data_IF_008485451350
#
_entry.id   IF_008485451350
#
_cell.length_a   1.000
_cell.length_b   1.000
_cell.length_c   1.000
_cell.angle_alpha   90.00
_cell.angle_beta   90.00
_cell.angle_gamma   90.00
#
_symmetry.space_group_name_H-M   'P 1'
#
loop_
_entity.id
_entity.type
_entity.pdbx_description
1 polymer ?
#
# COMPACT_ATOMS: atom_id res chain seq x y z
N UNK A 1 -21.23 -5.83 2.14
CA UNK A 1 -22.08 -4.96 2.88
C UNK A 1 -21.18 -3.73 2.96
N UNK A 2 -21.98 -2.37 2.89
CA UNK A 2 -21.15 -1.05 2.59
C UNK A 2 -19.67 -1.14 4.01
N UNK A 3 -18.87 -0.41 3.03
CA UNK A 3 -17.69 -0.09 4.11
C UNK A 3 -17.30 1.11 4.08
N UNK A 4 -16.77 1.73 5.17
CA UNK A 4 -16.71 3.20 5.12
C UNK A 4 -15.26 3.49 5.76
N UNK A 5 -14.77 4.58 5.76
CA UNK A 5 -13.45 4.79 6.51
C UNK A 5 -13.95 5.92 7.01
N UNK A 6 -13.48 5.63 8.99
CA UNK A 6 -13.58 6.92 9.70
C UNK A 6 -12.53 6.70 10.64
N UNK A 7 -11.93 7.92 11.17
CA UNK A 7 -10.73 7.87 11.55
C UNK A 7 -10.52 8.16 13.10
N UNK A 8 -11.18 7.81 13.81
CA UNK A 8 -11.63 7.45 14.94
C UNK A 8 -12.91 6.30 15.24
N UNK A 9 -12.87 5.46 15.86
CA UNK A 9 -13.96 4.35 16.12
C UNK A 9 -14.42 4.31 17.44
N UNK A 10 -15.50 4.58 17.90
CA UNK A 10 -15.81 4.50 19.05
C UNK A 10 -17.41 4.11 19.40
N UNK A 11 -17.75 3.34 20.26
CA UNK A 11 -19.03 2.49 20.48
C UNK A 11 -20.37 4.27 20.48
N UNK A 12 -21.55 4.02 20.30
CA UNK A 12 -22.19 4.82 20.23
C UNK A 12 -22.37 6.20 18.83
N UNK A 13 -22.79 6.89 19.17
CA UNK A 13 -22.85 7.82 17.86
C UNK A 13 -21.80 8.50 17.28
N UNK A 14 -21.53 8.46 16.11
CA UNK A 14 -20.32 8.74 15.25
C UNK A 14 -20.75 9.74 13.57
N UNK A 15 -20.21 10.72 14.09
CA UNK A 15 -20.64 10.83 12.66
C UNK A 15 -19.59 11.01 11.84
N UNK A 16 -19.77 10.59 10.28
CA UNK A 16 -18.86 10.07 9.13
C UNK A 16 -18.44 11.80 8.68
N UNK A 17 -16.99 12.15 8.08
CA UNK A 17 -16.01 12.96 8.09
C UNK A 17 -16.79 13.38 6.37
N UNK A 18 -17.10 14.60 6.09
CA UNK A 18 -17.95 15.03 5.04
C UNK A 18 -17.28 14.47 3.37
N UNK A 19 -16.43 13.99 3.28
CA UNK A 19 -16.21 13.03 2.23
C UNK A 19 -16.27 11.32 1.81
N UNK A 20 -16.80 10.95 3.28
CA UNK A 20 -17.15 9.59 3.46
C UNK A 20 -18.87 9.91 3.32
N UNK A 21 -19.33 10.70 3.74
CA UNK A 21 -20.88 11.54 3.99
C UNK A 21 -21.11 11.25 2.83
N UNK A 22 -20.49 12.26 1.52
CA UNK A 22 -21.10 12.70 -0.09
C UNK A 22 -20.58 11.21 -0.61
N UNK A 23 -19.86 10.24 0.03
CA UNK A 23 -19.41 9.18 -1.25
C UNK A 23 -20.48 8.41 -0.67
N UNK A 24 -21.22 8.15 0.46
CA UNK A 24 -22.89 7.23 0.95
C UNK A 24 -23.87 7.93 0.37
N UNK A 25 -24.07 9.26 0.58
CA UNK A 25 -25.59 9.57 -0.27
C UNK A 25 -25.15 9.40 -1.75
N UNK A 26 -24.22 10.18 -1.96
CA UNK A 26 -24.22 10.11 -3.95
C UNK A 26 -24.20 9.47 -4.76
N UNK A 27 -23.32 8.13 -4.04
CA UNK A 27 -22.63 7.48 -5.04
C UNK A 27 -23.43 6.16 -4.73
N UNK A 28 -23.54 5.86 -3.18
CA UNK A 28 -24.41 4.46 -2.32
C UNK A 28 -25.38 4.81 -2.20
N UNK A 29 -25.92 5.74 -1.90
CA UNK A 29 -27.37 5.99 -2.23
C UNK A 29 -28.28 5.74 -0.51
N UNK A 30 -27.05 5.57 0.70
CA UNK A 30 -28.41 4.71 1.60
C UNK A 30 -29.09 5.36 2.17
N UNK A 31 -29.39 4.62 3.20
CA UNK A 31 -30.72 5.18 3.52
C UNK A 31 -30.78 4.66 5.46
N UNK A 32 -31.13 5.62 6.10
CA UNK A 32 -31.38 5.19 7.46
C UNK A 32 -32.15 3.92 8.07
N UNK A 33 -31.24 3.06 8.82
CA UNK A 33 -31.51 1.78 8.95
C UNK A 33 -30.70 0.94 8.55
N UNK A 34 -29.64 1.08 7.21
CA UNK A 34 -28.56 0.29 7.00
C UNK A 34 -27.83 0.05 7.81
N UNK A 35 -27.33 -1.03 7.49
CA UNK A 35 -26.07 -1.63 8.35
C UNK A 35 -24.55 -1.02 7.63
N UNK A 36 -23.80 -0.54 7.81
CA UNK A 36 -22.36 -0.39 7.19
C UNK A 36 -21.25 -0.84 8.66
N UNK A 37 -20.20 -1.03 7.81
CA UNK A 37 -19.04 -1.27 8.61
C UNK A 37 -18.15 -0.11 8.72
N UNK A 38 -17.16 0.32 9.53
CA UNK A 38 -16.60 1.34 9.54
C UNK A 38 -14.77 1.05 10.24
N UNK A 39 -13.91 1.64 9.25
CA UNK A 39 -12.38 0.97 9.80
C UNK A 39 -11.61 2.33 9.60
N UNK A 40 -10.68 2.64 10.68
CA UNK A 40 -9.50 3.46 10.98
C UNK A 40 -8.31 3.55 10.17
N UNK A 41 -8.15 2.03 9.60
CA UNK A 41 -6.73 1.95 8.75
C UNK A 41 -5.75 1.71 9.79
N UNK A 42 -6.04 1.13 11.08
CA UNK A 42 -5.29 1.26 12.54
C UNK A 42 -5.54 0.02 12.84
N UNK A 43 -6.51 -0.75 12.57
CA UNK A 43 -7.00 -2.17 12.54
C UNK A 43 -8.16 -1.75 14.02
N UNK A 44 -8.65 -1.08 14.01
CA UNK A 44 -10.45 -0.54 14.10
C UNK A 44 -11.07 -0.50 13.14
N UNK A 45 -12.39 -2.18 13.90
CA UNK A 45 -13.47 -1.74 12.98
C UNK A 45 -14.52 -2.10 13.63
N UNK A 46 -15.84 -1.00 13.15
CA UNK A 46 -16.76 -1.07 13.72
C UNK A 46 -18.24 -1.16 12.97
N UNK A 47 -18.62 -1.73 13.26
CA UNK A 47 -20.57 -2.40 13.06
C UNK A 47 -21.44 -1.66 13.63
N UNK A 48 -22.01 -0.62 12.12
CA UNK A 48 -22.73 0.70 12.53
C UNK A 48 -23.90 0.33 12.16
N UNK A 49 -25.16 1.20 12.21
CA UNK A 49 -26.26 1.24 12.05
C UNK A 49 -26.55 2.65 11.70
N UNK A 50 -26.86 3.66 10.00
CA UNK A 50 -27.11 4.77 9.92
C UNK A 50 -28.79 5.15 10.52
N UNK A 51 -28.24 6.21 11.39
CA UNK A 51 -29.18 7.19 12.37
C UNK A 51 -29.48 7.75 11.37
N UNK A 52 -29.42 9.14 10.53
CA UNK A 52 -29.11 9.51 10.39
C UNK A 52 -28.50 9.96 8.76
N UNK A 53 -29.51 10.78 7.72
CA UNK A 53 -28.87 10.94 6.48
C UNK A 53 -29.32 12.07 6.08
N UNK A 54 -28.63 13.21 5.90
CA UNK A 54 -28.58 15.17 5.02
C UNK A 54 -27.99 14.56 4.23
N UNK A 55 -28.45 15.67 3.22
CA UNK A 55 -27.29 15.98 2.30
C UNK A 55 -26.00 16.13 1.96
N UNK A 56 -25.34 16.58 3.29
CA UNK A 56 -23.70 16.58 3.66
C UNK A 56 -23.24 15.51 4.47
N UNK A 57 -24.34 15.21 5.58
CA UNK A 57 -23.70 14.55 6.55
C UNK A 57 -24.15 12.86 6.99
N UNK A 58 -24.24 12.22 7.62
CA UNK A 58 -24.05 11.44 7.60
C UNK A 58 -23.57 10.49 9.22
N UNK A 59 -24.83 10.47 10.05
CA UNK A 59 -24.56 10.18 11.34
C UNK A 59 -25.10 8.19 11.40
N UNK A 60 -24.40 7.87 12.54
CA UNK A 60 -24.31 6.44 12.34
C UNK A 60 -23.67 6.29 13.70
N UNK A 61 -25.06 4.77 14.72
CA UNK A 61 -25.08 4.63 15.72
C UNK A 61 -24.34 3.30 15.22
N UNK A 62 -22.83 3.20 16.44
CA UNK A 62 -21.89 2.23 16.51
C UNK A 62 -21.84 1.17 17.44
N UNK A 63 -22.55 -0.04 16.90
CA UNK A 63 -23.35 -0.37 18.16
C UNK A 63 -22.15 -2.26 18.34
N UNK A 64 -21.03 -2.22 17.57
CA UNK A 64 -19.73 -2.63 17.96
C UNK A 64 -18.29 -2.56 17.78
N UNK A 65 -17.48 -2.10 18.38
CA UNK A 65 -16.27 -2.05 18.20
C UNK A 65 -15.44 -3.49 18.17
N UNK A 66 -14.21 -3.60 17.42
CA UNK A 66 -13.16 -4.67 17.01
C UNK A 66 -12.24 -4.36 16.67
N UNK A 67 -10.76 -4.44 17.56
CA UNK A 67 -9.67 -4.25 17.31
C UNK A 67 -8.54 -5.22 16.99
N UNK A 68 -8.45 -5.29 15.74
CA UNK A 68 -7.27 -6.58 15.17
C UNK A 68 -5.83 -5.50 15.79
N UNK A 69 -4.95 -6.78 15.88
CA UNK A 69 -3.91 -6.54 16.48
C UNK A 69 -2.90 -6.40 14.96
N UNK A 70 -1.67 -5.65 14.80
CA UNK A 70 -1.13 -5.53 13.91
C UNK A 70 -0.52 -7.06 13.86
N UNK A 71 -0.04 -7.24 12.07
CA UNK A 71 0.70 -8.58 11.74
C UNK A 71 1.43 -8.81 12.95
N UNK A 72 1.93 -9.59 13.23
CA UNK A 72 3.50 -10.41 13.90
C UNK A 72 4.83 -10.86 12.53
N UNK A 73 3.96 -11.35 11.87
CA UNK A 73 4.93 -11.56 10.54
C UNK A 73 5.63 -10.62 9.97
N UNK A 74 6.75 -10.93 8.80
CA UNK A 74 7.55 -10.08 8.90
C UNK A 74 6.94 -9.36 7.67
N UNK A 75 6.79 -7.43 7.47
CA UNK A 75 6.38 -6.56 6.37
C UNK A 75 6.85 -6.75 5.51
N UNK A 76 5.62 -6.74 4.26
CA UNK A 76 6.05 -6.35 2.82
C UNK A 76 6.23 -5.23 2.64
N UNK A 77 7.49 -4.30 1.87
CA UNK A 77 7.51 -3.42 1.69
C UNK A 77 8.08 -3.24 -0.07
N UNK A 78 7.41 -2.10 -0.98
CA UNK A 78 7.49 -2.00 -2.12
C UNK A 78 7.97 -0.78 -2.39
N UNK A 79 9.62 -0.63 -2.51
CA UNK A 79 10.07 0.45 -3.09
C UNK A 79 10.48 0.87 -4.55
N UNK A 80 9.43 1.39 -5.19
CA UNK A 80 8.90 1.50 -6.79
C UNK A 80 9.26 2.78 -7.33
N UNK A 81 9.65 2.73 -8.72
CA UNK A 81 10.26 4.09 -9.68
C UNK A 81 8.63 4.24 -9.40
N UNK A 82 8.20 5.71 -9.92
CA UNK A 82 6.49 6.24 -10.08
C UNK A 82 6.34 6.35 -11.54
N UNK A 83 5.29 5.39 -11.92
CA UNK A 83 5.02 5.55 -13.28
C UNK A 83 4.08 6.20 -13.22
N UNK A 84 3.81 6.82 -14.81
CA UNK A 84 3.24 7.78 -15.34
C UNK A 84 1.63 7.45 -15.02
N UNK A 85 0.61 8.59 -14.71
CA UNK A 85 -0.75 8.97 -14.69
C UNK A 85 -1.18 7.55 -13.90
N UNK A 86 -2.34 7.40 -14.25
CA UNK A 86 -2.97 6.19 -13.77
C UNK A 86 -2.55 5.17 -13.20
N UNK A 87 -1.45 4.80 -13.83
CA UNK A 87 -0.38 3.59 -13.71
C UNK A 87 0.20 3.81 -12.24
N UNK A 88 0.36 4.41 -11.75
CA UNK A 88 0.65 4.63 -10.78
C UNK A 88 -0.63 4.66 -9.66
N UNK A 89 -1.87 5.09 -9.30
CA UNK A 89 -2.29 4.74 -8.89
C UNK A 89 -3.14 3.67 -8.82
N UNK A 90 -3.04 2.44 -10.16
CA UNK A 90 -3.41 1.06 -9.82
C UNK A 90 -2.13 0.60 -9.36
N UNK A 91 -1.21 0.58 -9.40
CA UNK A 91 -0.52 0.19 -8.33
C UNK A 91 0.05 0.47 -7.20
N UNK A 92 -0.76 1.44 -6.83
CA UNK A 92 -1.10 1.60 -5.20
C UNK A 92 -2.43 0.76 -4.87
N UNK A 93 -3.20 0.73 -5.56
CA UNK A 93 -4.47 0.02 -5.31
C UNK A 93 -4.39 -1.51 -5.43
N UNK A 94 -3.42 -1.71 -5.93
CA UNK A 94 -3.50 -3.71 -6.29
C UNK A 94 -2.50 -4.06 -5.40
N UNK A 95 -1.05 -3.06 -4.89
CA UNK A 95 -0.46 -3.67 -3.42
C UNK A 95 -0.76 -3.28 -2.34
N UNK A 96 -1.60 -2.25 -1.92
CA UNK A 96 -3.00 -2.41 -1.16
C UNK A 96 -3.85 -3.17 -0.93
N UNK A 97 -4.65 -4.08 -1.94
CA UNK A 97 -5.23 -5.12 -2.19
C UNK A 97 -4.43 -6.27 -1.85
N UNK A 98 -3.27 -7.17 -2.13
CA UNK A 98 -2.35 -7.49 -2.04
C UNK A 98 -1.69 -8.02 -0.70
N UNK A 99 -1.95 -6.47 -0.06
CA UNK A 99 -1.93 -6.28 0.97
C UNK A 99 0.10 -6.31 1.59
N UNK A 100 0.47 -5.49 0.89
CA UNK A 100 1.88 -4.70 0.68
C UNK A 100 1.53 -3.44 1.81
N UNK A 101 2.67 -3.42 3.15
CA UNK A 101 2.22 -2.88 4.34
C UNK A 101 3.14 -1.67 4.28
N UNK A 102 3.84 -1.45 3.21
CA UNK A 102 4.26 0.29 2.70
C UNK A 102 4.93 -0.01 1.19
N UNK A 103 4.25 1.53 0.57
CA UNK A 103 4.36 1.84 -0.76
C UNK A 103 5.52 3.02 -0.63
N UNK A 104 6.85 3.04 -0.66
CA UNK A 104 7.64 3.64 -1.05
C UNK A 104 7.85 4.21 -2.54
N UNK A 105 7.41 5.42 -2.83
CA UNK A 105 7.62 6.10 -4.24
C UNK A 105 9.24 6.61 -4.22
N UNK A 106 10.25 6.51 -5.31
CA UNK A 106 11.76 6.02 -5.42
C UNK A 106 11.76 6.41 -6.65
N UNK A 107 12.58 7.58 -6.94
CA UNK A 107 13.30 8.63 -7.44
C UNK A 107 14.41 7.50 -8.04
N UNK A 108 14.96 7.35 -9.28
CA UNK A 108 15.85 6.97 -9.84
C UNK A 108 15.95 7.88 -11.24
N UNK A 109 17.43 7.17 -11.77
CA UNK A 109 17.70 8.45 -12.61
C UNK A 109 16.65 8.73 -13.95
N UNK A 110 16.16 7.54 -13.82
CA UNK A 110 15.73 7.39 -15.23
C UNK A 110 13.79 7.25 -15.02
N UNK A 111 13.84 7.71 -13.86
CA UNK A 111 12.56 7.94 -13.19
C UNK A 111 11.39 9.37 -13.89
N UNK A 112 10.54 9.01 -14.72
CA UNK A 112 9.77 10.15 -15.11
C UNK A 112 9.40 11.02 -14.55
N UNK A 113 9.66 12.53 -14.78
CA UNK A 113 9.15 13.80 -13.78
C UNK A 113 8.28 13.35 -13.15
N UNK A 114 8.40 13.64 -12.11
CA UNK A 114 6.72 13.90 -11.39
C UNK A 114 5.96 14.90 -10.71
N UNK A 115 4.92 14.66 -10.98
CA UNK A 115 4.01 15.99 -10.72
C UNK A 115 4.35 15.86 -9.21
N UNK A 116 4.92 17.18 -8.96
CA UNK A 116 5.72 17.29 -7.54
C UNK A 116 4.58 17.97 -6.39
N UNK A 117 4.24 17.92 -5.55
CA UNK A 117 3.55 18.57 -4.65
C UNK A 117 2.43 17.89 -3.46
N UNK A 118 1.82 18.32 -2.47
CA UNK A 118 0.86 18.08 -1.15
C UNK A 118 0.14 17.02 -1.99
N UNK A 119 -0.85 17.21 -3.16
CA UNK A 119 -1.74 16.69 -3.62
C UNK A 119 -1.34 15.24 -4.05
N UNK A 120 -0.37 14.91 -4.29
CA UNK A 120 0.19 13.45 -4.34
C UNK A 120 0.03 12.30 -3.17
N UNK A 121 0.62 12.94 -1.92
CA UNK A 121 0.26 11.64 -0.82
C UNK A 121 -1.07 11.78 -0.47
N UNK A 122 -1.87 12.70 -0.32
CA UNK A 122 -3.36 12.95 -0.46
C UNK A 122 -4.28 12.13 -1.66
N UNK A 123 -3.76 11.90 -2.51
CA UNK A 123 -4.58 11.19 -3.54
C UNK A 123 -4.09 9.74 -3.35
N UNK A 124 -2.86 9.95 -3.07
CA UNK A 124 -2.33 7.95 -2.33
C UNK A 124 -3.09 7.54 -1.80
N UNK A 125 -3.13 8.26 -0.21
CA UNK A 125 -4.02 7.47 0.44
C UNK A 125 -5.52 7.66 0.46
N UNK A 126 -5.54 8.31 -0.48
CA UNK A 126 -7.51 8.40 -0.80
C UNK A 126 -7.45 7.25 -1.73
N UNK A 127 -6.51 6.35 -2.54
CA UNK A 127 -6.43 5.34 -3.18
C UNK A 127 -6.42 3.92 -2.74
N UNK A 128 -5.68 4.20 -1.70
CA UNK A 128 -5.24 3.11 -0.53
C UNK A 128 -6.60 3.13 0.36
N UNK A 129 -7.15 3.77 0.90
CA UNK A 129 -8.56 3.85 1.52
C UNK A 129 -9.61 3.32 0.40
N UNK A 130 -9.96 3.63 -0.60
CA UNK A 130 -10.55 3.17 -1.51
C UNK A 130 -10.33 1.57 -1.83
N UNK A 131 -9.26 1.29 -2.00
CA UNK A 131 -8.64 -0.36 -2.28
C UNK A 131 -9.46 -0.74 -0.53
N UNK A 132 -8.99 -0.92 0.29
CA UNK A 132 -9.06 -1.41 1.55
C UNK A 132 -10.59 -1.31 1.92
N UNK A 133 -11.85 -0.30 1.26
CA UNK A 133 -12.60 -0.63 1.61
C UNK A 133 -13.23 -1.58 0.81
N UNK A 134 -12.65 -1.94 -0.22
CA UNK A 134 -13.23 -3.38 -1.68
C UNK A 134 -12.61 -4.33 -0.82
N UNK A 135 -11.52 -4.16 -0.41
CA UNK A 135 -10.93 -5.57 -0.39
C UNK A 135 -10.94 -6.39 0.89
N UNK A 136 -11.87 -5.40 2.23
CA UNK A 136 -11.85 -6.14 3.80
C UNK A 136 -10.54 -5.19 4.40
N UNK A 137 -9.72 -4.87 4.00
CA UNK A 137 -8.24 -4.51 4.95
C UNK A 137 -8.86 -3.36 5.57
N UNK A 138 -8.02 -3.92 7.03
CA UNK A 138 -8.57 -2.54 8.48
C UNK A 138 -7.35 -1.66 8.47
N UNK A 139 -5.90 -2.23 7.96
CA UNK A 139 -4.65 -1.87 8.60
C UNK A 139 -4.47 -0.90 6.76
N UNK A 140 -4.41 0.62 6.77
CA UNK A 140 -3.90 1.01 5.71
C UNK A 140 -2.32 0.76 5.39
N UNK A 141 -1.80 0.75 4.36
CA UNK A 141 -0.19 0.53 3.94
C UNK A 141 -0.31 2.16 3.96
N UNK A 142 1.60 2.10 4.81
CA UNK A 142 1.78 3.17 5.10
C UNK A 142 2.63 3.53 3.31
N UNK A 143 2.52 4.81 3.15
CA UNK A 143 2.90 5.63 1.44
C UNK A 143 3.63 6.94 1.77
N UNK A 144 4.81 6.62 1.58
CA UNK A 144 5.61 7.73 2.33
C UNK A 144 6.16 8.78 0.85
N UNK A 145 6.51 9.44 0.76
CA UNK A 145 6.90 10.81 0.35
C UNK A 145 7.89 10.18 -0.89
N UNK A 146 7.61 10.64 -1.87
CA UNK A 146 8.93 10.80 -3.13
C UNK A 146 10.66 10.86 -2.84
N UNK A 147 11.20 9.86 -2.86
CA UNK A 147 13.09 10.33 -2.21
C UNK A 147 13.82 9.73 -3.46
N UNK A 148 14.87 10.05 -3.21
CA UNK A 148 16.29 9.51 -4.26
C UNK A 148 16.26 8.15 -3.96
N UNK A 149 16.48 7.20 -4.55
CA UNK A 149 17.07 6.00 -4.42
C UNK A 149 18.27 6.04 -2.85
N UNK A 150 19.15 6.67 -3.03
CA UNK A 150 20.06 6.80 -1.67
C UNK A 150 19.07 6.95 -0.20
N UNK A 151 18.06 8.65 -0.53
CA UNK A 151 18.00 8.73 1.01
C UNK A 151 16.55 7.67 1.05
N UNK A 152 15.87 7.02 -0.09
CA UNK A 152 15.14 5.89 0.36
C UNK A 152 15.43 4.44 0.91
N UNK A 153 16.39 4.17 0.63
CA UNK A 153 17.54 3.17 1.09
C UNK A 153 17.99 3.54 2.99
N UNK A 154 18.50 4.63 2.81
CA UNK A 154 18.53 5.28 4.49
C UNK A 154 17.08 4.98 5.04
N UNK A 155 16.39 5.83 4.44
CA UNK A 155 15.09 5.87 5.67
C UNK A 155 14.44 4.00 5.93
N UNK A 156 14.91 3.58 4.67
CA UNK A 156 13.99 1.93 4.61
C UNK A 156 14.82 0.88 5.72
N UNK A 157 15.94 1.47 5.72
CA UNK A 157 17.30 1.05 6.56
C UNK A 157 17.05 1.11 8.28
N UNK A 158 16.36 2.20 7.98
CA UNK A 158 16.20 3.02 9.72
C UNK A 158 15.14 2.66 10.56
N UNK A 159 13.70 2.19 9.48
CA UNK A 159 12.45 2.04 9.69
C UNK A 159 12.63 0.25 9.76
N UNK A 160 13.47 -0.66 9.13
CA UNK A 160 13.46 -1.57 8.92
C UNK A 160 15.03 -2.50 9.05
N UNK A 161 15.59 -2.38 10.05
CA UNK A 161 16.90 -2.31 10.56
C UNK A 161 17.46 -4.22 9.88
N UNK A 162 16.48 -5.03 10.06
CA UNK A 162 16.75 -6.32 9.81
C UNK A 162 15.83 -6.50 8.76
N UNK A 163 15.45 -5.66 7.79
CA UNK A 163 14.99 -6.52 6.69
C UNK A 163 15.85 -7.06 5.13
N UNK A 164 15.37 -7.99 4.73
CA UNK A 164 16.05 -8.28 3.41
C UNK A 164 15.74 -7.43 2.52
N UNK A 165 16.76 -6.84 1.79
CA UNK A 165 16.35 -5.86 0.86
C UNK A 165 16.72 -6.76 -0.54
N UNK A 166 15.49 -6.58 -1.58
CA UNK A 166 15.92 -7.35 -2.78
C UNK A 166 15.63 -6.14 -4.01
N UNK A 167 15.90 -6.52 -5.15
CA UNK A 167 15.76 -6.05 -6.40
C UNK A 167 15.25 -6.59 -7.96
N UNK A 168 14.67 -6.03 -8.33
CA UNK A 168 14.35 -6.69 -9.58
C UNK A 168 15.41 -6.32 -10.84
N UNK A 169 15.85 -7.82 -11.05
CA UNK A 169 17.11 -7.79 -12.13
C UNK A 169 16.87 -8.85 -13.25
N UNK A 170 17.42 -8.84 -14.28
CA UNK A 170 17.28 -9.74 -15.71
C UNK A 170 18.33 -10.44 -15.39
N UNK A 171 19.81 -9.66 -14.52
CA UNK A 171 21.14 -10.17 -14.51
C UNK A 171 21.67 -11.40 -14.70
N UNK A 172 22.46 -12.22 -15.19
CA UNK A 172 22.85 -13.41 -14.76
C UNK A 172 22.90 -14.23 -13.29
N UNK A 173 23.29 -13.14 -12.36
CA UNK A 173 23.60 -12.98 -10.73
C UNK A 173 22.28 -13.26 -10.33
N UNK A 174 21.33 -13.12 -11.05
CA UNK A 174 19.51 -12.60 -10.30
C UNK A 174 18.91 -14.09 -9.75
N UNK A 175 19.14 -14.71 -8.78
CA UNK A 175 18.42 -15.52 -8.10
C UNK A 175 16.66 -15.57 -8.42
N UNK A 176 15.84 -16.45 -8.39
CA UNK A 176 14.73 -16.53 -8.84
C UNK A 176 13.87 -15.73 -7.32
N UNK A 177 13.01 -14.80 -7.39
CA UNK A 177 12.46 -14.31 -6.37
C UNK A 177 11.42 -15.89 -5.79
N UNK A 178 11.28 -16.76 -6.36
CA UNK A 178 11.11 -18.44 -6.26
C UNK A 178 11.72 -18.68 -5.40
N UNK A 179 13.00 -18.44 -5.08
CA UNK A 179 14.36 -19.15 -3.95
C UNK A 179 14.57 -18.54 -2.73
N UNK A 180 13.67 -17.55 -2.78
CA UNK A 180 13.92 -16.46 -1.42
C UNK A 180 13.61 -17.29 -0.32
N UNK A 181 14.30 -17.66 1.10
CA UNK A 181 14.01 -18.26 2.21
C UNK A 181 13.26 -16.68 2.88
N UNK A 182 11.57 -17.62 3.65
CA UNK A 182 11.17 -16.83 4.49
C UNK A 182 11.14 -17.46 5.30
N UNK A 183 11.79 -16.23 6.48
CA UNK A 183 12.40 -16.16 7.54
C UNK A 183 11.57 -15.37 8.69
N UNK A 184 10.36 -14.69 8.04
CA UNK A 184 9.60 -13.90 8.94
C UNK A 184 10.02 -12.25 9.14
N UNK A 185 11.35 -11.83 8.51
CA UNK A 185 11.79 -10.99 8.30
C UNK A 185 10.97 -9.85 7.23
N UNK A 186 11.03 -8.65 7.71
CA UNK A 186 10.41 -7.66 6.89
C UNK A 186 11.08 -7.80 5.92
N UNK A 187 10.74 -7.59 4.14
CA UNK A 187 11.32 -7.77 2.94
C UNK A 187 11.41 -6.27 2.47
N UNK A 188 11.78 -5.73 1.69
CA UNK A 188 11.97 -4.07 0.83
C UNK A 188 11.98 -4.92 -0.66
N UNK A 189 11.50 -4.70 -1.23
CA UNK A 189 11.42 -5.25 -2.64
C UNK A 189 11.74 -3.73 -3.66
N UNK A 190 12.98 -3.40 -4.52
CA UNK A 190 13.17 -2.14 -5.04
C UNK A 190 12.74 -2.52 -6.43
N UNK A 191 12.07 -1.80 -7.35
CA UNK A 191 11.32 -2.02 -8.43
C UNK A 191 11.62 -0.39 -9.31
N UNK A 192 12.74 -0.37 -10.46
CA UNK A 192 13.23 0.41 -11.32
C UNK A 192 12.24 0.96 -12.26
N UNK A 193 12.86 1.82 -12.76
CA UNK A 193 11.96 2.88 -13.87
C UNK A 193 11.79 1.75 -15.39
N UNK A 194 10.66 2.41 -16.56
CA UNK A 194 11.06 1.58 -17.31
C UNK A 194 12.00 1.55 -18.35
N UNK A 195 12.94 2.62 -18.04
CA UNK A 195 14.10 3.10 -18.52
C UNK A 195 15.57 1.87 -17.90
N UNK A 196 14.97 1.00 -16.74
CA UNK A 196 15.74 0.00 -16.23
C UNK A 196 16.83 1.07 -15.15
N UNK A 197 17.38 -0.18 -13.97
CA UNK A 197 18.41 0.58 -13.51
C UNK A 197 19.85 1.01 -13.95
N UNK A 198 20.43 2.34 -13.63
CA UNK A 198 21.71 2.12 -13.92
C UNK A 198 23.05 1.61 -13.32
N UNK A 199 24.14 1.45 -14.04
CA UNK A 199 25.32 0.40 -13.08
C UNK A 199 25.32 1.15 -11.76
N UNK A 200 25.56 2.50 -11.80
CA UNK A 200 25.26 3.22 -10.33
C UNK A 200 24.33 2.61 -9.73
N UNK A 201 23.01 3.01 -10.02
CA UNK A 201 22.04 2.46 -9.05
C UNK A 201 21.90 0.99 -8.63
N UNK A 202 22.09 -0.10 -9.25
CA UNK A 202 22.57 -1.32 -8.85
C UNK A 202 23.44 -1.73 -7.94
N UNK A 203 24.90 -0.74 -8.58
CA UNK A 203 26.29 -1.14 -7.50
C UNK A 203 25.76 -0.26 -5.89
N UNK A 204 24.96 0.73 -6.43
CA UNK A 204 24.32 1.74 -4.90
C UNK A 204 23.45 0.39 -3.86
N UNK A 205 22.49 -0.57 -5.13
CA UNK A 205 21.95 -1.43 -4.10
C UNK A 205 22.05 -2.68 -3.76
N UNK A 206 23.35 -3.62 -4.38
CA UNK A 206 24.30 -4.28 -3.52
C UNK A 206 24.66 -3.58 -2.35
N UNK A 207 25.29 -2.82 -2.75
CA UNK A 207 26.60 -2.10 -1.69
C UNK A 207 26.01 -1.81 -0.31
N UNK A 208 24.65 -1.86 -0.82
CA UNK A 208 23.55 -1.86 0.26
C UNK A 208 22.69 -2.71 0.92
N UNK A 209 23.66 -4.29 0.51
CA UNK A 209 23.01 -5.73 0.70
C UNK A 209 21.80 -5.91 0.02
N UNK A 210 21.31 -5.07 -0.92
CA UNK A 210 20.05 -5.75 -1.72
C UNK A 210 20.48 -6.90 -3.03
N UNK A 211 19.94 -8.27 -2.57
CA UNK A 211 19.74 -9.00 -3.49
C UNK A 211 19.36 -9.28 -4.76
N UNK A 212 20.05 -9.20 -5.89
CA UNK A 212 18.90 -9.68 -7.22
C UNK A 212 18.15 -10.50 -7.58
N UNK A 213 16.82 -10.04 -8.25
CA UNK A 213 16.26 -10.97 -8.09
C UNK A 213 15.33 -10.69 -9.58
N UNK A 214 14.71 -12.35 -10.08
CA UNK A 214 14.34 -12.29 -11.19
C UNK A 214 12.77 -12.68 -11.11
N UNK A 215 11.92 -12.48 -11.43
CA UNK A 215 10.34 -12.54 -11.29
C UNK A 215 9.82 -13.19 -12.33
N UNK A 216 10.78 -13.25 -13.52
CA UNK A 216 10.29 -13.80 -15.19
C UNK A 216 11.66 -13.42 -15.86
N UNK A 217 11.40 -14.40 -17.31
CA UNK A 217 12.52 -14.11 -18.31
C UNK A 217 12.09 -13.29 -19.32
N UNK A 218 11.03 -11.83 -19.07
CA UNK A 218 10.95 -11.36 -19.67
C UNK A 218 10.85 -9.81 -19.09
N UNK A 219 11.16 -8.59 -19.47
CA UNK A 219 11.28 -7.11 -19.35
C UNK A 219 9.59 -6.83 -18.55
N UNK A 220 9.17 -6.63 -17.50
CA UNK A 220 7.86 -6.37 -16.86
C UNK A 220 7.87 -4.60 -16.82
N UNK A 221 6.69 -4.15 -17.03
CA UNK A 221 6.51 -3.07 -16.69
C UNK A 221 6.65 -2.76 -15.14
N UNK A 222 6.91 -1.31 -14.76
CA UNK A 222 6.69 -0.93 -13.23
C UNK A 222 5.93 -1.53 -12.45
N UNK A 223 4.41 -0.96 -12.78
CA UNK A 223 3.21 -1.93 -12.22
C UNK A 223 3.28 -3.28 -12.01
N UNK A 224 3.53 -3.91 -13.32
CA UNK A 224 3.33 -5.63 -12.89
C UNK A 224 4.60 -6.40 -12.35
N UNK A 225 5.71 -5.71 -12.14
CA UNK A 225 6.04 -6.02 -11.35
C UNK A 225 5.79 -5.89 -10.14
N UNK A 226 6.01 -4.51 -9.35
CA UNK A 226 5.78 -3.85 -8.30
C UNK A 226 4.67 -5.16 -7.85
N UNK A 227 3.22 -5.13 -8.80
CA UNK A 227 2.59 -5.97 -8.48
C UNK A 227 2.80 -7.52 -8.46
N UNK A 228 3.54 -8.14 -8.91
CA UNK A 228 4.04 -9.34 -8.92
C UNK A 228 4.64 -9.74 -7.54
N UNK A 229 5.78 -8.62 -7.34
CA UNK A 229 6.24 -8.73 -6.22
C UNK A 229 5.60 -8.77 -5.01
N UNK A 230 4.57 -7.58 -4.65
CA UNK A 230 3.23 -7.60 -3.36
C UNK A 230 2.56 -9.08 -3.29
N UNK A 231 2.76 -9.14 -4.80
CA UNK A 231 1.76 -10.70 -5.10
C UNK A 231 2.24 -12.05 -4.44
N UNK A 232 3.82 -12.27 -4.67
CA UNK A 232 4.43 -13.09 -4.28
C UNK A 232 5.07 -13.09 -3.00
N UNK A 233 5.44 -11.95 -2.09
CA UNK A 233 5.88 -12.08 -0.90
C UNK A 233 4.94 -11.88 -0.07
N UNK A 234 3.43 -11.42 -0.74
CA UNK A 234 2.35 -11.52 0.31
C UNK A 234 1.76 -13.01 0.57
N UNK A 235 1.78 -13.29 -0.44
CA UNK A 235 1.02 -14.92 -0.57
C UNK A 235 2.50 -15.72 0.89
N UNK A 236 3.53 -15.48 0.40
CA UNK A 236 4.28 -16.62 1.09
C UNK A 236 4.77 -15.94 2.39
N UNK A 237 4.56 -14.68 2.60
CA UNK A 237 4.29 -14.13 3.97
C UNK A 237 3.49 -14.38 4.97
N UNK A 238 1.80 -14.95 4.46
CA UNK A 238 0.42 -15.53 4.93
C UNK A 238 0.53 -17.48 5.07
N UNK A 239 2.31 -17.56 4.22
CA UNK A 239 1.94 -19.22 4.49
C UNK A 239 0.63 -19.62 3.48
N UNK A 240 0.80 -19.25 1.95
CA UNK A 240 -0.33 -19.46 1.37
C UNK A 240 0.31 -20.18 -0.13
#
# INVERSE_FOLDING_TARGET
MIRSFCNTIQAGEVMLERSEAHHLVSVMRVAVGERIEIFDGKGGLGQAVITKVTRRDVTLEVEKVETFPMRDSGRVVIATSIAKGQRFDNLITKCTELGADHIAPVVFERTVKLASGASAEEKYGKRAISACKQCGRVFLPEISRPASLADAIAALKKSYPEARLIFGSLSDGAESITELTCDGKDTVAFVGPEGGLTDAEESLLKESGALPVRLTETVLRIETAAIAMAAILCVRRDGK
#
